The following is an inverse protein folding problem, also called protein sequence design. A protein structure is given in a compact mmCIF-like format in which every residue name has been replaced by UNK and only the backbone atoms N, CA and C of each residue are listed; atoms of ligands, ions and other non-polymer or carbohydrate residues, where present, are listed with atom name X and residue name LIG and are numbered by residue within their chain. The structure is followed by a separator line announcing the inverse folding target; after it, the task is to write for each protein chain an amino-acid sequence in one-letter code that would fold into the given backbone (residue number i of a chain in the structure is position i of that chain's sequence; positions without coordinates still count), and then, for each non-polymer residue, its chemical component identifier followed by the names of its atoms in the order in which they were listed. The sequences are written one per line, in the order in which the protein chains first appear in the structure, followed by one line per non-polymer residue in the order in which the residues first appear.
data_IF_498153192519
#
_entry.id   IF_498153192519
#
_cell.length_a   1.000
_cell.length_b   1.000
_cell.length_c   1.000
_cell.angle_alpha   90.00
_cell.angle_beta   90.00
_cell.angle_gamma   90.00
#
_symmetry.space_group_name_H-M   'P 1'
#
loop_
_entity.id
_entity.type
_entity.pdbx_description
1 polymer ?
#
# COMPACT_ATOMS: atom_id res chain seq x y z
N UNK A 1 26.47 -7.05 -9.61
CA UNK A 1 26.20 -8.79 -9.43
C UNK A 1 24.84 -8.39 -8.32
N UNK A 2 23.65 -8.82 -9.28
CA UNK A 2 22.23 -8.44 -8.50
C UNK A 2 21.98 -9.50 -6.99
N UNK A 3 21.71 -8.76 -5.80
CA UNK A 3 21.61 -9.06 -4.46
C UNK A 3 20.41 -10.79 -4.71
N UNK A 4 19.77 -10.42 -5.78
CA UNK A 4 18.15 -11.36 -5.41
C UNK A 4 18.86 -12.72 -5.29
N UNK A 5 19.71 -13.30 -5.14
CA UNK A 5 20.10 -14.65 -5.49
C UNK A 5 20.17 -15.44 -4.16
N UNK A 6 20.04 -14.89 -2.49
CA UNK A 6 20.63 -15.37 -1.74
C UNK A 6 19.67 -15.22 -0.50
N UNK A 7 18.12 -14.90 -0.58
CA UNK A 7 17.58 -14.70 0.16
C UNK A 7 16.89 -16.29 0.86
N UNK A 8 16.68 -16.95 2.07
CA UNK A 8 16.06 -17.82 2.42
C UNK A 8 14.52 -17.38 2.10
N UNK A 9 13.89 -18.25 1.58
CA UNK A 9 12.55 -17.71 1.21
C UNK A 9 11.59 -17.36 2.34
N UNK A 10 12.27 -18.22 3.49
CA UNK A 10 11.31 -18.59 4.68
C UNK A 10 11.55 -16.75 5.80
N UNK A 11 12.28 -16.14 5.58
CA UNK A 11 12.86 -15.07 6.19
C UNK A 11 12.40 -13.77 5.16
N UNK A 12 11.97 -13.46 4.06
CA UNK A 12 11.15 -12.74 3.47
C UNK A 12 10.51 -12.16 4.19
N UNK A 13 9.75 -10.50 4.01
CA UNK A 13 8.42 -10.68 4.52
C UNK A 13 7.65 -10.94 3.64
N UNK A 14 6.44 -11.33 4.06
CA UNK A 14 5.17 -11.68 3.70
C UNK A 14 4.88 -10.83 2.69
N UNK A 15 4.41 -9.76 3.49
CA UNK A 15 3.66 -8.28 3.43
C UNK A 15 4.27 -7.09 3.33
N UNK A 16 4.70 -6.45 2.25
CA UNK A 16 5.22 -4.78 2.29
C UNK A 16 4.18 -3.97 2.57
N UNK A 17 4.25 -3.11 3.30
CA UNK A 17 3.58 -1.91 3.23
C UNK A 17 4.11 -0.52 3.11
N UNK A 18 3.70 0.38 1.61
CA UNK A 18 4.52 1.59 1.20
C UNK A 18 4.05 2.67 1.17
N UNK A 19 4.24 3.74 1.96
CA UNK A 19 3.96 5.34 1.95
C UNK A 19 4.89 5.51 1.00
N UNK A 20 4.31 5.84 -0.43
CA UNK A 20 4.58 6.02 -2.02
C UNK A 20 4.93 7.93 -1.46
N UNK A 21 5.55 8.52 -0.53
CA UNK A 21 5.99 9.62 -0.52
C UNK A 21 6.97 10.76 -1.56
N UNK A 22 6.51 11.86 -1.66
CA UNK A 22 7.46 12.40 -2.77
C UNK A 22 7.09 12.75 -4.00
N UNK A 23 6.01 12.49 -4.37
CA UNK A 23 5.83 12.70 -6.10
C UNK A 23 6.18 14.20 -6.24
N UNK A 24 5.40 15.04 -5.50
CA UNK A 24 5.26 16.16 -5.84
C UNK A 24 6.83 17.28 -5.20
N UNK A 25 7.48 16.64 -4.58
CA UNK A 25 8.87 17.39 -4.19
C UNK A 25 9.58 16.68 -5.22
N UNK A 26 9.94 15.91 -5.68
CA UNK A 26 10.52 15.10 -7.26
C UNK A 26 10.13 16.04 -8.17
N UNK A 27 8.39 16.18 -8.46
CA UNK A 27 8.45 17.42 -9.44
C UNK A 27 9.40 18.69 -9.99
N UNK A 28 9.15 18.94 -8.37
CA UNK A 28 9.58 20.66 -8.22
C UNK A 28 10.57 20.84 -8.36
N UNK A 29 11.34 19.78 -7.82
CA UNK A 29 12.80 19.43 -8.20
C UNK A 29 13.78 19.57 -9.61
N UNK A 30 12.77 19.47 -10.70
CA UNK A 30 13.01 19.31 -11.95
C UNK A 30 11.92 20.18 -12.85
N UNK A 31 11.40 21.22 -11.98
CA UNK A 31 10.75 22.50 -12.94
C UNK A 31 9.55 21.98 -13.00
N UNK A 32 9.05 20.65 -12.95
CA UNK A 32 7.41 20.43 -13.27
C UNK A 32 6.13 20.40 -12.50
N UNK A 33 5.14 20.18 -13.11
CA UNK A 33 4.20 20.68 -12.23
C UNK A 33 3.88 19.21 -11.48
N UNK A 34 3.20 19.29 -10.31
CA UNK A 34 3.07 18.04 -9.24
C UNK A 34 2.37 17.02 -9.97
N UNK A 35 1.46 17.05 -10.70
CA UNK A 35 0.85 16.10 -11.51
C UNK A 35 1.91 15.28 -12.54
N UNK A 36 2.91 15.76 -12.88
CA UNK A 36 3.97 14.82 -13.24
C UNK A 36 4.71 13.88 -12.14
N UNK A 37 4.95 14.28 -10.86
CA UNK A 37 5.43 13.37 -10.09
C UNK A 37 4.45 12.18 -9.37
N UNK A 38 3.45 12.57 -9.65
CA UNK A 38 2.15 11.62 -9.85
C UNK A 38 2.27 10.16 -10.62
N UNK A 39 2.44 10.99 -11.74
CA UNK A 39 2.39 10.05 -13.13
C UNK A 39 3.65 8.99 -13.24
N UNK A 40 5.06 9.76 -12.92
CA UNK A 40 5.91 8.62 -12.81
C UNK A 40 6.09 7.93 -11.47
N UNK A 41 5.12 8.60 -10.18
CA UNK A 41 5.11 7.44 -9.01
C UNK A 41 3.99 6.63 -9.73
N UNK A 42 3.27 6.38 -10.14
CA UNK A 42 2.52 5.38 -11.25
C UNK A 42 3.40 3.92 -11.75
N UNK A 43 4.68 4.65 -12.50
CA UNK A 43 5.66 3.81 -13.20
C UNK A 43 6.61 3.22 -12.31
N UNK A 44 6.71 3.86 -10.91
CA UNK A 44 7.72 3.56 -9.79
C UNK A 44 6.51 2.35 -9.64
N UNK A 45 5.38 2.17 -8.84
CA UNK A 45 4.75 1.21 -8.49
C UNK A 45 4.31 0.14 -9.45
N UNK A 46 4.24 0.34 -10.74
CA UNK A 46 4.37 -0.74 -11.58
C UNK A 46 5.88 -1.82 -11.46
N UNK A 47 6.58 -1.22 -11.24
CA UNK A 47 8.16 -1.82 -11.41
C UNK A 47 8.17 -2.40 -9.98
N UNK A 48 7.87 -2.08 -9.03
CA UNK A 48 7.98 -2.29 -7.37
C UNK A 48 7.05 -3.81 -7.74
N UNK A 49 5.90 -3.38 -7.91
CA UNK A 49 5.17 -4.93 -7.87
C UNK A 49 5.49 -5.53 -8.78
N UNK A 50 6.11 -5.93 -9.91
CA UNK A 50 6.32 -6.76 -10.57
C UNK A 50 7.71 -7.01 -9.76
N UNK A 51 8.80 -6.41 -9.46
CA UNK A 51 9.97 -6.80 -9.11
C UNK A 51 9.49 -7.36 -7.16
N UNK A 52 8.69 -6.92 -6.59
CA UNK A 52 7.75 -7.90 -5.16
C UNK A 52 7.23 -9.32 -5.90
N UNK A 53 6.45 -9.22 -6.83
CA UNK A 53 5.97 -10.58 -7.35
C UNK A 53 6.98 -11.63 -7.39
N UNK A 54 8.51 -11.24 -7.93
CA UNK A 54 9.50 -11.97 -8.97
C UNK A 54 10.31 -12.34 -7.54
N UNK A 55 10.37 -11.50 -6.30
CA UNK A 55 10.64 -11.98 -5.05
C UNK A 55 9.99 -12.82 -4.59
N UNK A 56 9.06 -13.29 -4.61
CA UNK A 56 7.99 -13.97 -3.52
C UNK A 56 7.37 -13.32 -2.55
N UNK A 57 7.20 -12.44 -2.62
CA UNK A 57 6.20 -11.59 -1.79
C UNK A 57 4.86 -11.42 -2.07
N UNK A 58 4.02 -11.75 -0.94
CA UNK A 58 2.55 -12.30 -1.22
C UNK A 58 1.75 -11.14 -1.56
N UNK A 59 2.03 -9.59 -0.62
CA UNK A 59 0.94 -9.15 -0.46
C UNK A 59 1.58 -7.86 -0.62
N UNK A 60 1.70 -6.76 -1.11
CA UNK A 60 2.12 -5.03 -1.21
C UNK A 60 0.36 -4.01 -1.04
N UNK A 61 0.78 -3.51 -0.20
CA UNK A 61 0.02 -2.24 0.12
C UNK A 61 0.50 -1.18 -0.09
N UNK A 62 -0.06 -0.07 -0.82
CA UNK A 62 0.01 1.06 -0.89
C UNK A 62 -0.37 1.95 -0.47
N UNK A 63 -0.06 3.17 0.01
CA UNK A 63 -0.62 4.69 0.43
C UNK A 63 -0.95 5.42 -0.94
N UNK A 64 -1.80 4.95 -1.69
CA UNK A 64 -2.08 6.22 -2.56
C UNK A 64 -2.51 7.31 -2.73
N UNK A 65 -4.03 7.92 -1.89
CA UNK A 65 -4.58 8.68 -1.32
C UNK A 65 -5.58 8.29 0.29
N UNK A 66 -4.94 9.61 0.60
CA UNK A 66 -5.19 9.39 2.56
C UNK A 66 -7.02 10.28 2.50
N UNK A 67 -7.16 9.97 3.98
CA UNK A 67 -8.08 10.92 4.19
C UNK A 67 -8.26 12.29 4.11
N UNK A 68 -6.79 13.01 4.52
CA UNK A 68 -6.07 14.12 4.42
C UNK A 68 -5.88 14.46 3.28
N UNK A 69 -6.05 14.17 2.21
CA UNK A 69 -5.32 14.53 1.06
C UNK A 69 -6.78 14.98 0.46
N UNK A 70 -7.60 15.15 1.33
CA UNK A 70 -9.30 15.75 0.71
C UNK A 70 -8.99 17.40 0.94
N UNK A 71 -7.62 18.01 1.77
CA UNK A 71 -7.51 19.40 2.14
C UNK A 71 -6.49 19.59 1.24
N UNK A 72 -6.53 18.97 -0.35
CA UNK A 72 -5.33 19.53 -1.12
C UNK A 72 -5.91 20.82 -1.96
N UNK A 73 -5.39 21.33 -2.94
CA UNK A 73 -6.20 22.02 -3.82
C UNK A 73 -6.94 21.46 -4.42
N UNK A 74 -8.20 21.46 -5.25
CA UNK A 74 -9.04 20.81 -5.86
C UNK A 74 -8.80 19.93 -7.11
N UNK A 75 -7.89 21.30 -7.83
CA UNK A 75 -7.41 20.46 -9.14
C UNK A 75 -6.35 19.38 -8.79
N UNK A 76 -5.44 19.31 -7.84
CA UNK A 76 -4.60 18.09 -7.36
C UNK A 76 -5.27 16.75 -7.01
N UNK A 77 -6.58 17.11 -6.32
CA UNK A 77 -7.41 16.09 -6.05
C UNK A 77 -7.96 15.33 -6.85
N UNK A 78 -9.02 16.73 -7.86
CA UNK A 78 -9.48 15.94 -9.47
C UNK A 78 -8.43 15.01 -10.08
N UNK A 79 -7.06 15.36 -9.95
CA UNK A 79 -6.04 14.81 -11.24
C UNK A 79 -5.53 13.32 -10.64
N UNK A 80 -5.67 13.45 -9.14
CA UNK A 80 -4.84 12.14 -8.80
C UNK A 80 -6.08 11.16 -8.27
N UNK A 81 -7.78 11.84 -8.55
CA UNK A 81 -9.10 10.56 -8.79
C UNK A 81 -8.65 10.36 -10.11
N UNK A 82 -9.05 11.21 -10.92
CA UNK A 82 -8.22 11.05 -12.64
C UNK A 82 -7.53 10.06 -13.15
N UNK A 83 -6.24 9.89 -12.58
CA UNK A 83 -5.15 9.23 -12.96
C UNK A 83 -5.05 7.84 -12.04
N UNK A 84 -5.89 7.47 -11.04
CA UNK A 84 -6.50 6.58 -10.29
C UNK A 84 -7.48 5.77 -11.02
N UNK A 85 -8.06 6.31 -11.71
CA UNK A 85 -9.80 5.94 -12.66
C UNK A 85 -8.79 4.99 -14.07
N UNK A 86 -8.12 6.34 -14.05
CA UNK A 86 -7.10 5.48 -15.63
C UNK A 86 -6.18 4.63 -15.92
N UNK A 87 -5.48 4.49 -14.42
CA UNK A 87 -4.94 3.16 -13.68
C UNK A 87 -5.72 2.33 -13.39
N UNK A 88 -6.59 2.05 -12.86
CA UNK A 88 -7.72 0.84 -12.84
C UNK A 88 -7.87 -0.03 -14.14
N UNK A 89 -8.34 1.19 -15.03
CA UNK A 89 -8.71 0.66 -16.59
C UNK A 89 -7.61 0.10 -17.52
N UNK A 90 -6.61 0.76 -17.42
CA UNK A 90 -5.28 0.74 -18.09
C UNK A 90 -4.52 -0.50 -17.92
N UNK A 91 -4.96 -0.86 -16.80
CA UNK A 91 -4.01 -1.76 -15.84
C UNK A 91 -4.65 -3.50 -15.92
N UNK A 92 -5.96 -3.33 -16.27
CA UNK A 92 -7.14 -4.25 -15.27
C UNK A 92 -6.03 -5.56 -16.68
N UNK A 93 -6.18 -5.57 -17.91
CA UNK A 93 -5.85 -6.67 -18.85
C UNK A 93 -3.95 -7.55 -18.23
N UNK A 94 -2.85 -6.34 -17.74
CA UNK A 94 -1.67 -6.58 -17.27
C UNK A 94 -2.05 -7.31 -15.96
N UNK A 95 -3.10 -6.95 -14.68
CA UNK A 95 -3.27 -7.67 -13.74
C UNK A 95 -4.02 -9.15 -14.11
N UNK A 96 -4.54 -9.14 -15.15
CA UNK A 96 -4.81 -10.85 -15.24
C UNK A 96 -3.80 -11.71 -16.10
N UNK A 97 -3.06 -11.08 -17.31
CA UNK A 97 -1.88 -11.41 -17.30
C UNK A 97 -1.32 -12.19 -16.47
N UNK A 98 -0.53 -11.40 -15.51
CA UNK A 98 0.32 -11.34 -14.38
C UNK A 98 -0.21 -12.18 -12.99
N UNK A 99 -1.68 -12.46 -13.10
CA UNK A 99 -2.41 -12.82 -12.01
C UNK A 99 -2.09 -12.45 -10.72
N UNK A 100 -2.49 -11.03 -10.79
CA UNK A 100 -2.36 -9.87 -10.28
C UNK A 100 -3.79 -10.22 -8.83
N UNK A 101 -3.89 -10.05 -7.84
CA UNK A 101 -5.23 -9.84 -6.78
C UNK A 101 -5.38 -8.22 -6.92
N UNK A 102 -6.37 -7.37 -7.35
CA UNK A 102 -5.94 -6.36 -6.86
C UNK A 102 -7.78 -6.11 -5.60
N UNK A 103 -7.26 -5.48 -4.83
CA UNK A 103 -8.58 -4.89 -3.34
C UNK A 103 -7.70 -3.57 -3.34
N UNK A 104 -8.69 -2.83 -2.74
CA UNK A 104 -8.95 -1.50 -2.72
C UNK A 104 -9.25 -1.17 -1.23
N UNK A 105 -8.43 -0.91 -0.16
CA UNK A 105 -9.18 -0.42 0.88
C UNK A 105 -8.85 0.99 1.35
N UNK A 106 -10.18 1.32 1.64
CA UNK A 106 -10.51 2.68 2.42
C UNK A 106 -11.93 3.22 2.18
N UNK A 107 -12.64 3.92 2.67
CA UNK A 107 -13.87 4.55 2.24
C UNK A 107 -14.35 4.87 1.03
N UNK A 108 -15.72 4.55 0.79
CA UNK A 108 -16.21 4.58 -1.03
C UNK A 108 -17.21 6.16 -0.82
N UNK A 109 -17.01 6.79 0.40
CA UNK A 109 -17.88 7.90 0.35
C UNK A 109 -17.07 9.18 -0.34
N UNK A 110 -17.72 10.03 -0.81
CA UNK A 110 -16.64 10.96 -1.44
C UNK A 110 -16.06 10.87 -2.72
N UNK A 111 -16.23 9.19 -3.11
CA UNK A 111 -15.74 8.66 -4.52
C UNK A 111 -17.33 9.00 -5.40
N UNK A 112 -16.98 9.42 -6.43
CA UNK A 112 -18.00 9.48 -7.82
C UNK A 112 -18.69 8.24 -7.77
N UNK A 113 -20.08 8.35 -8.12
CA UNK A 113 -20.54 7.19 -8.90
C UNK A 113 -19.73 6.03 -9.42
N UNK A 114 -19.12 6.94 -10.74
CA UNK A 114 -18.26 6.00 -11.83
C UNK A 114 -17.33 5.61 -11.46
N UNK A 115 -16.70 6.04 -9.93
CA UNK A 115 -15.06 5.47 -9.71
C UNK A 115 -15.28 4.24 -8.89
N UNK A 116 -16.57 4.58 -8.30
CA UNK A 116 -17.26 3.23 -7.11
C UNK A 116 -17.31 1.99 -8.25
N UNK A 117 -18.36 2.47 -9.42
CA UNK A 117 -18.65 1.32 -10.28
C UNK A 117 -17.33 1.07 -11.17
N UNK A 118 -15.92 1.42 -11.43
CA UNK A 118 -14.77 0.90 -11.95
C UNK A 118 -13.78 -0.07 -10.74
N UNK A 119 -14.34 0.59 -9.82
CA UNK A 119 -13.08 -0.39 -8.86
C UNK A 119 -14.30 -1.49 -8.74
N UNK A 120 -15.49 -1.43 -8.34
CA UNK A 120 -15.74 -2.62 -7.71
C UNK A 120 -15.78 -3.76 -9.15
N UNK A 121 -16.11 -3.32 -10.07
CA UNK A 121 -15.84 -4.03 -11.91
C UNK A 121 -14.41 -4.61 -11.58
N UNK A 122 -13.23 -4.37 -11.81
CA UNK A 122 -12.62 -3.96 -11.67
C UNK A 122 -11.57 -5.23 -10.74
N UNK A 123 -11.75 -4.49 -9.30
CA UNK A 123 -12.11 -5.91 -7.94
C UNK A 123 -12.56 -6.77 -8.16
N UNK A 124 -14.18 -6.88 -8.77
CA UNK A 124 -14.31 -8.23 -8.55
C UNK A 124 -13.82 -9.16 -9.73
N UNK A 125 -13.54 -8.78 -10.61
CA UNK A 125 -13.03 -9.10 -12.38
C UNK A 125 -11.30 -10.18 -11.80
N UNK A 126 -10.73 -9.65 -10.62
CA UNK A 126 -9.51 -10.02 -10.47
C UNK A 126 -9.19 -10.83 -9.38
N UNK A 127 -10.61 -11.05 -8.31
CA UNK A 127 -11.12 -11.69 -6.97
C UNK A 127 -10.03 -13.22 -7.21
N UNK A 128 -10.41 -13.79 -8.06
CA UNK A 128 -10.16 -15.31 -8.26
C UNK A 128 -8.31 -15.40 -8.97
N UNK A 129 -7.48 -14.02 -8.78
CA UNK A 129 -6.77 -14.25 -8.88
C UNK A 129 -5.54 -14.90 -7.85
N UNK A 130 -4.48 -15.76 -7.62
CA UNK A 130 -3.65 -16.22 -7.23
C UNK A 130 -2.71 -15.86 -7.02
N UNK A 131 -2.12 -14.46 -8.00
CA UNK A 131 -0.70 -14.35 -7.34
C UNK A 131 -0.29 -13.31 -6.18
N UNK A 132 0.52 -12.53 -6.18
CA UNK A 132 0.44 -11.39 -5.65
C UNK A 132 -0.78 -9.95 -5.32
N UNK A 133 -1.32 -10.19 -4.19
CA UNK A 133 -2.05 -8.99 -3.73
C UNK A 133 -1.71 -7.37 -4.14
N UNK A 134 -2.08 -6.86 -4.65
CA UNK A 134 -1.85 -5.78 -4.93
C UNK A 134 -2.84 -4.68 -3.92
N UNK A 135 -2.83 -4.08 -2.40
CA UNK A 135 -3.66 -3.64 -1.85
C UNK A 135 -3.25 -1.78 -1.92
N UNK A 136 -4.23 -1.24 -2.69
CA UNK A 136 -4.09 0.10 -3.04
C UNK A 136 -5.05 0.65 -1.88
N UNK A 137 -4.15 1.49 -0.59
CA UNK A 137 -5.36 2.01 0.24
C UNK A 137 -5.66 3.52 -0.11
N UNK A 138 -6.50 3.56 -0.69
CA UNK A 138 -7.38 5.05 -1.47
C UNK A 138 -8.64 5.25 -0.62
N UNK A 139 -8.82 6.79 -0.60
CA UNK A 139 -9.39 7.33 0.32
C UNK A 139 -9.50 7.15 1.63
N UNK A 140 -8.34 6.16 2.32
CA UNK A 140 -7.97 5.52 3.28
C UNK A 140 -6.89 6.56 4.64
N UNK A 141 -7.70 6.08 6.47
CA UNK A 141 -7.22 6.48 7.16
C UNK A 141 -6.88 5.59 8.13
N UNK A 142 -6.12 5.42 8.57
CA UNK A 142 -5.76 3.90 10.04
C UNK A 142 -7.09 4.21 11.08
N UNK A 143 -7.11 5.70 11.51
CA UNK A 143 -8.35 5.98 12.49
C UNK A 143 -9.76 5.44 12.32
N UNK A 144 -9.63 5.93 10.55
CA UNK A 144 -11.11 5.68 9.70
C UNK A 144 -11.55 4.74 9.94
N UNK A 145 -10.42 3.33 9.47
CA UNK A 145 -10.57 2.01 9.03
C UNK A 145 -11.45 1.55 10.44
N UNK A 146 -10.08 2.00 11.93
CA UNK A 146 -10.57 1.25 13.15
C UNK A 146 -12.02 1.92 13.43
N UNK A 147 -12.51 2.96 13.15
CA UNK A 147 -13.71 3.59 13.55
C UNK A 147 -14.86 2.64 12.87
N UNK A 148 -14.58 2.66 11.38
CA UNK A 148 -16.01 1.60 10.66
C UNK A 148 -15.35 -0.03 11.25
N UNK A 149 -14.40 -0.48 11.57
CA UNK A 149 -14.22 -1.66 11.78
C UNK A 149 -15.41 -1.44 13.28
N UNK A 150 -15.07 -1.02 14.38
CA UNK A 150 -15.99 -0.69 15.40
C UNK A 150 -17.27 -0.97 15.65
N UNK A 151 -17.76 -0.16 14.24
CA UNK A 151 -18.93 -0.05 13.80
C UNK A 151 -19.92 -0.83 13.13
N UNK A 152 -19.17 -1.65 12.24
CA UNK A 152 -19.44 -2.94 11.87
C UNK A 152 -19.60 -4.30 12.54
N UNK A 153 -18.57 -3.72 13.48
CA UNK A 153 -18.33 -5.20 14.81
C UNK A 153 -19.77 -5.37 16.04
N UNK A 154 -20.38 -3.90 15.81
CA UNK A 154 -21.57 -3.82 16.70
C UNK A 154 -22.65 -3.89 15.84
N UNK A 155 -22.58 -3.79 14.29
CA UNK A 155 -23.45 -3.74 13.83
C UNK A 155 -24.09 -5.30 13.13
N UNK A 156 -22.73 -6.33 13.74
CA UNK A 156 -22.94 -7.68 13.35
C UNK A 156 -23.44 -8.22 15.04
N UNK A 157 -23.45 -7.26 16.02
CA UNK A 157 -23.79 -8.00 16.86
C UNK A 157 -22.47 -8.36 17.69
N UNK A 158 -21.45 -8.79 17.09
CA UNK A 158 -19.90 -9.12 17.79
C UNK A 158 -19.68 -8.07 19.12
N UNK A 159 -18.90 -8.81 20.08
CA UNK A 159 -17.84 -8.03 21.42
C UNK A 159 -17.14 -7.52 20.65
N UNK A 160 -16.84 -6.00 21.01
CA UNK A 160 -15.51 -5.22 20.96
C UNK A 160 -14.42 -6.17 21.50
N UNK A 161 -13.76 -6.67 21.09
CA UNK A 161 -12.27 -7.06 20.82
C UNK A 161 -11.65 -6.94 19.78
N UNK A 162 -10.31 -7.08 20.21
CA UNK A 162 -9.06 -7.31 19.24
C UNK A 162 -9.51 -7.94 17.70
N UNK A 163 -9.52 -9.35 17.86
CA UNK A 163 -9.80 -10.73 16.79
C UNK A 163 -11.14 -10.11 16.11
N UNK A 164 -12.52 -9.23 16.59
CA UNK A 164 -13.34 -8.58 16.11
C UNK A 164 -13.46 -7.35 15.53
N UNK A 165 -12.49 -6.88 16.06
CA UNK A 165 -11.92 -4.91 15.15
C UNK A 165 -11.27 -5.17 14.14
N UNK A 166 -9.66 -6.83 14.27
CA UNK A 166 -8.86 -6.98 13.18
C UNK A 166 -10.00 -7.89 12.00
N UNK A 167 -11.17 -8.19 12.02
CA UNK A 167 -11.91 -9.07 11.26
C UNK A 167 -12.38 -8.46 10.01
N UNK A 168 -12.91 -6.76 11.07
CA UNK A 168 -13.76 -6.27 10.06
C UNK A 168 -13.48 -4.89 9.86
N UNK A 169 -11.83 -4.40 9.69
CA UNK A 169 -11.02 -4.11 9.16
C UNK A 169 -11.17 -4.10 7.51
N UNK A 170 -11.05 -3.26 6.65
CA UNK A 170 -10.96 -3.00 5.45
C UNK A 170 -9.77 -4.53 4.71
N UNK A 171 -10.27 -5.28 3.89
CA UNK A 171 -9.54 -6.60 3.74
C UNK A 171 -9.24 -7.15 4.84
N UNK A 172 -9.38 -7.17 5.88
CA UNK A 172 -8.79 -8.51 6.67
C UNK A 172 -8.38 -9.70 6.77
N UNK A 173 -8.55 -10.24 5.26
CA UNK A 173 -7.81 -11.47 4.92
C UNK A 173 -6.48 -11.10 4.40
N UNK A 174 -5.81 -9.82 4.35
CA UNK A 174 -4.59 -9.31 4.31
C UNK A 174 -3.90 -9.79 5.63
N UNK A 175 -2.89 -10.08 5.86
CA UNK A 175 -1.94 -10.11 6.78
C UNK A 175 -1.65 -8.91 7.38
N UNK A 176 -1.17 -8.84 8.41
CA UNK A 176 -0.60 -7.68 8.79
C UNK A 176 0.82 -7.52 8.79
N UNK A 177 1.59 -6.22 8.21
CA UNK A 177 2.90 -6.35 7.34
C UNK A 177 3.87 -6.42 8.12
N UNK A 178 4.84 -6.99 7.94
CA UNK A 178 6.13 -7.31 8.24
C UNK A 178 6.93 -6.12 8.20
N UNK A 179 6.90 -5.33 7.03
CA UNK A 179 7.77 -4.37 6.52
C UNK A 179 6.82 -3.18 6.04
N UNK A 180 6.82 -1.81 6.85
CA UNK A 180 6.51 -0.63 6.32
C UNK A 180 7.56 0.28 5.77
N UNK A 181 7.85 0.46 4.79
CA UNK A 181 8.60 0.71 3.94
C UNK A 181 8.12 2.69 3.68
N UNK A 182 8.63 3.63 3.74
CA UNK A 182 8.57 5.39 3.85
C UNK A 182 9.66 5.95 2.92
N UNK A 183 9.14 6.37 1.87
CA UNK A 183 9.58 7.06 0.98
C UNK A 183 9.57 8.49 1.06
N UNK A 184 11.17 9.61 0.53
CA UNK A 184 10.80 11.21 1.03
C UNK A 184 11.23 11.17 2.56
N UNK A 185 12.27 10.68 2.86
CA UNK A 185 13.28 11.13 4.34
C UNK A 185 12.63 11.14 5.56
N UNK A 186 10.94 11.29 5.77
CA UNK A 186 10.49 11.73 6.39
C UNK A 186 9.78 10.53 7.87
N UNK A 187 10.10 10.52 9.10
CA UNK A 187 10.06 9.49 9.70
C UNK A 187 8.62 9.86 10.54
N UNK A 188 7.80 9.27 9.90
CA UNK A 188 6.63 9.28 10.35
C UNK A 188 5.42 8.50 9.23
N UNK A 189 4.46 7.99 10.42
CA UNK A 189 3.31 7.25 9.29
C UNK A 189 2.18 7.42 9.08
N UNK A 190 1.66 9.07 9.08
CA UNK A 190 0.74 9.66 8.25
C UNK A 190 -0.54 9.12 8.24
N UNK A 191 -0.95 8.83 9.83
CA UNK A 191 -2.30 7.88 9.85
C UNK A 191 -2.76 6.44 8.96
N UNK A 192 -1.17 5.84 8.50
CA UNK A 192 -1.29 5.01 7.56
C UNK A 192 -1.29 3.12 8.76
N UNK A 193 -2.40 2.54 8.43
CA UNK A 193 -2.39 1.28 8.89
C UNK A 193 -1.92 0.85 9.73
N UNK A 194 -2.72 1.97 11.23
CA UNK A 194 -2.36 2.19 12.71
C UNK A 194 -2.58 0.57 13.03
N UNK A 195 -3.52 0.10 13.15
CA UNK A 195 -3.87 -1.03 13.73
C UNK A 195 -2.75 -2.47 13.10
N UNK A 196 -2.55 -2.49 11.74
CA UNK A 196 -2.27 -3.18 11.36
C UNK A 196 -0.68 -3.11 10.97
N UNK A 197 -0.06 -2.29 11.72
CA UNK A 197 1.07 -2.48 11.52
C UNK A 197 2.09 -1.63 13.22
N UNK A 198 1.51 -2.53 13.99
CA UNK A 198 1.81 -2.43 15.80
C UNK A 198 2.87 -2.94 15.54
N UNK A 199 3.46 -4.18 15.22
CA UNK A 199 4.78 -5.08 15.17
C UNK A 199 5.45 -5.16 13.74
N UNK A 200 5.32 -3.93 12.93
CA UNK A 200 5.92 -4.30 11.45
C UNK A 200 7.08 -3.54 11.99
N UNK A 201 8.03 -3.91 11.24
CA UNK A 201 9.40 -3.19 11.39
C UNK A 201 9.40 -2.21 10.10
N UNK A 202 10.07 -1.08 10.50
CA UNK A 202 9.85 0.56 9.91
C UNK A 202 11.02 0.40 9.21
N UNK A 203 11.17 1.17 7.85
CA UNK A 203 12.30 1.27 6.53
C UNK A 203 12.44 2.95 6.33
N UNK A 204 13.16 4.00 6.57
CA UNK A 204 12.41 5.16 6.23
C UNK A 204 13.82 5.48 4.78
N UNK A 205 13.50 5.10 3.69
CA UNK A 205 14.18 5.82 2.04
C UNK A 205 14.23 7.16 2.52
N UNK A 206 15.18 8.22 2.05
CA UNK A 206 15.85 9.06 1.68
C UNK A 206 15.27 9.61 0.59
N UNK A 207 15.02 8.64 -0.64
CA UNK A 207 15.00 8.26 -2.02
C UNK A 207 13.27 8.57 -2.10
N UNK A 208 13.09 10.08 -3.25
CA UNK A 208 11.57 10.34 -3.60
C UNK A 208 11.37 9.19 -3.93
N UNK A 209 9.26 8.84 -3.45
CA UNK A 209 9.02 8.00 -4.09
C UNK A 209 9.05 7.57 -5.84
N UNK A 210 9.02 8.66 -7.15
CA UNK A 210 9.46 8.29 -8.45
C UNK A 210 11.04 7.59 -8.57
N UNK A 211 11.75 7.81 -7.73
CA UNK A 211 13.34 7.43 -7.81
C UNK A 211 13.07 6.43 -7.05
N UNK A 212 12.22 5.73 -6.13
CA UNK A 212 12.59 4.42 -5.66
C UNK A 212 12.31 3.29 -6.28
N UNK A 213 13.80 2.34 -6.56
CA UNK A 213 13.79 1.54 -7.55
C UNK A 213 13.86 0.13 -6.62
N UNK A 214 14.33 -1.03 -7.43
CA UNK A 214 14.31 -2.22 -6.74
C UNK A 214 15.30 -2.61 -5.81
N UNK A 215 16.72 -2.07 -5.91
CA UNK A 215 17.65 -1.75 -5.83
C UNK A 215 17.63 -1.49 -3.96
N UNK A 216 16.41 -0.05 -3.92
CA UNK A 216 16.14 0.96 -2.67
C UNK A 216 15.74 -0.70 -1.98
N UNK A 217 14.62 -1.17 -2.91
CA UNK A 217 13.47 -2.18 -2.12
C UNK A 217 14.33 -3.23 -1.28
N UNK A 218 15.13 -3.71 -2.20
CA UNK A 218 16.49 -5.30 -1.95
C UNK A 218 17.25 -4.75 -0.47
N UNK A 219 17.61 -3.27 -0.52
CA UNK A 219 18.18 -2.77 0.64
C UNK A 219 16.89 -2.61 2.01
N UNK A 220 15.56 -2.09 1.64
CA UNK A 220 14.79 -2.41 2.65
C UNK A 220 14.41 -4.05 3.12
N UNK A 221 14.30 -4.52 2.81
CA UNK A 221 14.42 -6.11 2.55
C UNK A 221 15.38 -6.58 3.43
N UNK A 222 16.88 -6.15 2.98
CA UNK A 222 18.21 -6.34 3.46
C UNK A 222 18.15 -5.98 5.25
N UNK A 223 17.45 -4.87 5.28
CA UNK A 223 17.23 -4.27 6.63
C UNK A 223 16.64 -5.17 7.55
N UNK A 224 15.25 -5.19 6.91
CA UNK A 224 14.56 -6.45 7.63
C UNK A 224 14.32 -7.87 7.76
N UNK A 225 15.66 -8.05 7.09
CA UNK A 225 16.36 -9.63 7.17
C UNK A 225 17.71 -9.62 8.35
N UNK A 226 18.11 -8.65 8.48
CA UNK A 226 19.09 -8.48 9.52
C UNK A 226 18.51 -8.01 11.02
N UNK A 227 17.43 -8.31 11.37
CA UNK A 227 16.58 -7.42 12.76
C UNK A 227 16.16 -8.69 13.48
N UNK A 228 16.27 -9.01 14.69
CA UNK A 228 16.27 -9.50 15.45
C UNK A 228 14.50 -9.15 15.95
N UNK A 229 13.64 -10.21 15.74
CA UNK A 229 12.09 -9.90 15.57
C UNK A 229 12.04 -10.15 17.34
N UNK A 230 12.01 -10.25 18.39
CA UNK A 230 11.33 -10.50 19.66
C UNK A 230 10.41 -10.93 19.75
N UNK A 231 9.07 -10.01 19.59
CA UNK A 231 7.74 -10.27 19.50
C UNK A 231 7.74 -9.80 21.32
N UNK A 232 8.39 -9.60 22.19
CA UNK A 232 8.19 -9.27 24.01
C UNK A 232 8.65 -10.93 24.94
N UNK A 233 9.32 -11.52 23.76
CA UNK A 233 10.21 -12.55 24.48
C UNK A 233 11.50 -12.61 24.36
N UNK A 234 12.00 -12.88 26.09
CA UNK A 234 13.29 -12.80 26.10
C UNK A 234 14.24 -14.01 25.99
N UNK A 235 14.77 -13.69 25.21
CA UNK A 235 15.81 -15.32 24.92
C UNK A 235 16.54 -15.06 26.42
N UNK A 236 16.76 -16.49 26.76
CA UNK A 236 17.15 -16.00 27.93
C UNK A 236 18.95 -16.92 27.66
#
# INVERSE_FOLDING_TARGET
MSISQNYMKDKLPKHIAIIMDGNGRWAKKRGMIRTEGHKKGVETLEKILKYSDKLGIKYLSVYAFSTENWKRPKLEVETILMLFNKYLKSKFNDFMEQNVRLVISGSRERLSKSLNKTINEITNKLENNTGIVLNICFNYGGRLDILESIKKTIENGEDITEDNISKNLYNSFIPNPDLLIRTGGEFRISNYMLWQIAYSEIYVSDLLWPDFDEKELDKSINSFYNRDRRYGNVEE
#
